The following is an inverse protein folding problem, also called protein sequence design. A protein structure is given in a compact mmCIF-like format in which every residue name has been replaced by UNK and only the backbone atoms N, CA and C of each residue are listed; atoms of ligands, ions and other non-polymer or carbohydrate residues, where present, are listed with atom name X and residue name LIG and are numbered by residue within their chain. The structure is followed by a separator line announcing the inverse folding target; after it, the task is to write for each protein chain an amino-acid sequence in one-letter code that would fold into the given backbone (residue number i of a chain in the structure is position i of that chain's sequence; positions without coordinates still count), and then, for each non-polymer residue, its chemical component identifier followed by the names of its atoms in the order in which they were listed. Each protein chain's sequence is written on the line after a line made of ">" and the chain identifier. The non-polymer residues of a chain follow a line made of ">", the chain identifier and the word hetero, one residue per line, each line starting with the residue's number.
data_IF_268068080756
#
_entry.id   IF_268068080756
#
_cell.length_a   1.000
_cell.length_b   1.000
_cell.length_c   1.000
_cell.angle_alpha   90.00
_cell.angle_beta   90.00
_cell.angle_gamma   90.00
#
_symmetry.space_group_name_H-M   'P 1'
#
loop_
_entity.id
_entity.type
_entity.pdbx_description
1 polymer ?
#
# COMPACT_ATOMS: atom_id res chain seq x y z
N UNK A 1 46.61 79.21 46.55
CA UNK A 1 45.93 78.34 47.80
C UNK A 1 44.29 78.12 47.45
N UNK A 2 44.67 76.50 47.35
CA UNK A 2 43.04 75.69 47.95
C UNK A 2 41.80 75.78 46.88
N UNK A 3 41.19 74.57 47.01
CA UNK A 3 39.93 73.99 46.63
C UNK A 3 39.72 73.86 45.52
N UNK A 4 39.41 72.65 44.76
CA UNK A 4 38.63 71.31 44.83
C UNK A 4 37.32 71.57 44.99
N UNK A 5 36.51 71.28 44.20
CA UNK A 5 35.57 69.94 44.12
C UNK A 5 34.84 70.37 43.02
N UNK A 6 34.38 68.89 42.56
CA UNK A 6 33.54 68.46 41.57
C UNK A 6 32.18 68.46 41.83
N UNK A 7 31.23 68.47 40.39
CA UNK A 7 30.00 67.84 40.95
C UNK A 7 29.68 67.31 39.47
N UNK A 8 28.77 66.18 39.82
CA UNK A 8 27.41 65.47 38.93
C UNK A 8 27.78 64.87 38.12
N UNK A 9 27.08 63.34 38.36
CA UNK A 9 26.91 62.41 37.32
C UNK A 9 25.06 62.80 37.04
N UNK A 10 24.60 61.74 36.56
CA UNK A 10 24.66 60.65 35.38
C UNK A 10 24.24 60.94 33.63
N UNK A 11 24.24 59.89 33.08
CA UNK A 11 23.72 59.27 32.18
C UNK A 11 23.24 59.75 30.97
N UNK A 12 23.40 59.27 29.95
CA UNK A 12 22.90 58.27 29.02
C UNK A 12 23.95 57.44 27.76
N UNK A 13 23.77 56.84 26.89
CA UNK A 13 24.24 55.76 26.62
C UNK A 13 24.46 56.05 24.65
N UNK A 14 25.28 55.55 24.69
CA UNK A 14 25.54 55.43 23.11
C UNK A 14 25.40 54.40 22.16
N UNK A 15 25.01 54.37 20.99
CA UNK A 15 24.56 53.39 20.65
C UNK A 15 26.12 53.05 19.94
N UNK A 16 25.60 51.52 19.81
CA UNK A 16 26.98 51.00 18.58
C UNK A 16 25.99 49.95 18.17
N UNK A 17 26.08 49.83 16.10
CA UNK A 17 25.35 48.86 15.37
C UNK A 17 26.24 47.75 15.89
N UNK A 18 25.81 46.69 15.64
CA UNK A 18 26.24 45.53 15.61
C UNK A 18 25.26 44.35 14.21
N UNK A 19 26.01 43.85 13.66
CA UNK A 19 25.91 43.44 12.42
C UNK A 19 24.84 42.10 12.89
N UNK A 20 23.58 41.63 12.17
CA UNK A 20 23.19 40.38 12.58
C UNK A 20 23.53 39.52 11.81
N UNK A 21 24.04 38.36 12.07
CA UNK A 21 24.56 37.02 11.72
C UNK A 21 23.43 36.45 11.65
N UNK A 22 22.25 36.07 11.12
CA UNK A 22 21.51 35.03 10.51
C UNK A 22 21.53 33.94 11.07
N UNK A 23 21.26 33.70 12.54
CA UNK A 23 21.37 32.03 12.72
C UNK A 23 19.93 31.71 11.80
N UNK A 24 20.38 30.52 11.18
CA UNK A 24 19.08 29.56 10.61
C UNK A 24 18.68 28.97 11.92
N UNK A 25 18.37 28.33 12.67
CA UNK A 25 18.08 27.49 13.92
C UNK A 25 16.61 27.24 12.76
N UNK A 26 16.80 25.63 12.32
CA UNK A 26 16.24 24.95 11.62
C UNK A 26 14.80 24.69 13.13
N UNK A 27 14.00 24.85 13.10
CA UNK A 27 12.73 24.55 13.88
C UNK A 27 12.94 23.04 13.97
N UNK A 28 12.89 22.19 15.23
CA UNK A 28 12.97 21.35 15.66
C UNK A 28 11.61 20.84 15.46
N UNK A 29 10.68 20.38 13.96
CA UNK A 29 9.24 19.93 15.07
C UNK A 29 9.02 18.76 15.91
N UNK A 30 8.75 19.32 16.61
CA UNK A 30 8.22 17.98 17.62
C UNK A 30 6.91 17.68 16.93
N UNK A 31 7.32 16.42 16.48
CA UNK A 31 5.91 15.65 16.18
C UNK A 31 5.50 15.52 17.03
N UNK A 32 3.80 15.61 17.49
CA UNK A 32 2.80 15.36 18.01
C UNK A 32 1.78 14.05 17.59
N UNK A 33 1.80 14.18 16.00
CA UNK A 33 0.90 13.75 15.09
C UNK A 33 1.99 13.13 14.29
N UNK A 34 1.38 11.72 13.74
CA UNK A 34 1.88 11.00 12.40
C UNK A 34 1.94 12.17 10.91
N UNK A 35 2.89 11.87 10.18
CA UNK A 35 3.53 13.07 8.93
C UNK A 35 1.82 12.98 8.02
N UNK A 36 1.43 11.34 7.85
CA UNK A 36 -0.03 11.09 7.34
C UNK A 36 -1.02 10.39 8.25
N UNK A 37 -2.23 10.48 8.11
CA UNK A 37 -3.00 9.65 8.86
C UNK A 37 -4.55 8.99 8.06
N UNK A 38 -4.51 7.49 7.26
CA UNK A 38 -5.50 6.73 6.75
C UNK A 38 -4.73 5.38 6.89
N UNK A 39 -5.49 5.03 5.38
CA UNK A 39 -5.13 3.43 4.71
C UNK A 39 -4.62 3.43 3.71
N UNK A 40 -3.86 2.47 3.30
CA UNK A 40 -3.01 1.80 2.31
C UNK A 40 -4.01 0.93 1.52
N UNK A 41 -4.91 1.08 1.05
CA UNK A 41 -5.21 -0.45 0.52
C UNK A 41 -4.12 -0.80 -1.04
N UNK A 42 -4.59 0.33 -1.82
CA UNK A 42 -3.74 -0.39 -3.24
C UNK A 42 -2.71 0.66 -3.40
N UNK A 43 -1.94 -0.53 -4.20
CA UNK A 43 -0.29 0.27 -4.76
C UNK A 43 -0.52 1.73 -5.35
N UNK A 44 -2.06 1.76 -6.29
CA UNK A 44 -2.26 3.47 -6.43
C UNK A 44 -2.07 4.48 -5.35
N UNK A 45 -2.56 3.83 -4.14
CA UNK A 45 -2.70 4.52 -3.13
C UNK A 45 -1.73 5.06 -2.04
N UNK A 46 -0.61 3.84 -2.22
CA UNK A 46 0.88 4.08 -1.78
C UNK A 46 2.08 5.46 -3.16
N UNK A 47 2.08 5.01 -4.34
CA UNK A 47 2.10 5.54 -5.23
C UNK A 47 1.88 7.51 -4.68
N UNK A 48 0.50 7.72 -4.61
CA UNK A 48 -0.17 9.43 -4.48
C UNK A 48 0.56 9.92 -3.02
N UNK A 49 0.53 8.51 -2.30
CA UNK A 49 1.51 9.18 -0.37
C UNK A 49 2.99 9.51 -0.96
N UNK A 50 3.99 8.74 -1.72
CA UNK A 50 4.73 9.08 -2.05
C UNK A 50 5.09 10.24 -3.24
N UNK A 51 4.43 10.03 -3.78
CA UNK A 51 4.29 11.75 -5.03
C UNK A 51 4.23 13.05 -4.21
N UNK A 52 3.10 12.54 -2.93
CA UNK A 52 2.92 14.14 -2.04
C UNK A 52 4.02 14.10 -1.03
N UNK A 53 4.51 13.26 -0.69
CA UNK A 53 5.75 13.72 0.12
C UNK A 53 6.75 14.18 -0.83
N UNK A 54 7.10 13.77 -1.93
CA UNK A 54 7.97 14.28 -3.30
C UNK A 54 8.17 15.64 -3.39
N UNK A 55 6.64 15.85 -3.14
CA UNK A 55 6.01 17.46 -3.68
C UNK A 55 6.29 18.40 -2.38
N UNK A 56 6.59 17.83 -1.12
CA UNK A 56 6.52 18.73 0.64
C UNK A 56 5.19 18.77 0.66
N UNK A 57 4.11 17.89 0.73
CA UNK A 57 2.64 17.91 1.20
C UNK A 57 2.24 17.36 2.07
N UNK A 58 3.36 15.77 2.27
CA UNK A 58 3.55 15.00 2.98
C UNK A 58 4.76 15.35 3.76
N UNK A 59 5.10 15.33 5.13
CA UNK A 59 6.66 15.35 5.82
C UNK A 59 7.03 14.05 5.89
N UNK A 60 8.49 14.24 5.34
CA UNK A 60 9.06 12.67 4.87
C UNK A 60 9.96 12.95 6.35
N UNK A 61 9.85 11.48 6.73
CA UNK A 61 11.21 11.51 7.46
C UNK A 61 12.52 11.30 7.61
N UNK A 62 13.29 12.21 8.16
CA UNK A 62 14.89 12.60 7.38
C UNK A 62 15.39 12.14 8.62
N UNK A 63 15.07 11.72 9.98
CA UNK A 63 16.31 10.73 10.68
C UNK A 63 15.28 9.66 11.41
N UNK A 64 15.88 8.79 12.17
CA UNK A 64 14.77 7.86 13.10
C UNK A 64 14.57 8.56 14.26
N UNK A 65 13.26 7.75 14.62
CA UNK A 65 12.65 8.31 15.41
C UNK A 65 12.74 8.00 16.80
N UNK A 66 13.04 9.17 17.64
CA UNK A 66 13.10 9.32 19.34
C UNK A 66 11.76 8.28 20.36
N UNK A 67 12.06 7.47 20.95
CA UNK A 67 11.25 7.42 21.85
C UNK A 67 9.64 7.95 21.78
N UNK A 68 9.66 9.04 22.56
CA UNK A 68 8.80 10.43 22.57
C UNK A 68 7.70 10.00 20.82
N UNK A 69 8.31 10.12 19.58
CA UNK A 69 8.20 10.35 18.31
C UNK A 69 7.36 9.23 18.18
N UNK A 70 8.10 8.02 18.66
CA UNK A 70 7.11 6.72 18.37
C UNK A 70 5.97 6.34 18.89
N UNK A 71 5.72 7.31 19.58
CA UNK A 71 4.14 7.46 20.38
C UNK A 71 3.02 7.90 19.70
N UNK A 72 3.41 7.85 18.28
CA UNK A 72 2.75 8.36 16.77
C UNK A 72 2.55 7.65 16.25
N UNK A 73 3.10 6.43 16.72
CA UNK A 73 2.98 4.94 15.70
C UNK A 73 1.42 4.35 16.34
N UNK A 74 0.74 5.29 15.67
CA UNK A 74 -1.08 4.49 16.19
C UNK A 74 -1.53 4.02 14.53
N UNK A 75 -3.12 3.34 15.03
CA UNK A 75 -3.86 3.03 13.61
C UNK A 75 -3.77 3.77 12.86
N UNK A 76 -3.66 4.02 11.59
CA UNK A 76 -4.00 5.03 10.51
C UNK A 76 -2.20 5.76 10.15
N UNK A 77 -1.22 5.76 10.87
CA UNK A 77 -0.26 6.69 11.00
C UNK A 77 0.53 6.07 9.75
N UNK A 78 0.94 6.49 8.62
CA UNK A 78 1.65 6.56 7.47
C UNK A 78 3.16 7.79 7.64
N UNK A 79 4.57 6.98 7.43
CA UNK A 79 5.70 7.51 7.54
C UNK A 79 6.20 7.28 5.79
N UNK A 80 6.86 7.99 5.95
CA UNK A 80 7.99 7.60 4.39
C UNK A 80 9.17 8.63 4.31
N UNK A 81 10.14 7.89 3.83
CA UNK A 81 11.36 7.94 3.88
C UNK A 81 12.16 7.72 2.88
N UNK A 82 13.14 8.25 2.48
CA UNK A 82 13.92 8.33 1.72
C UNK A 82 15.47 7.97 2.04
N UNK A 83 16.21 6.65 1.81
CA UNK A 83 17.20 6.16 2.07
C UNK A 83 18.45 6.66 2.22
N UNK A 84 18.68 7.80 1.25
CA UNK A 84 20.13 8.82 1.49
C UNK A 84 19.77 9.75 2.38
N UNK A 85 18.74 10.45 2.22
CA UNK A 85 18.24 11.25 3.18
C UNK A 85 18.27 11.28 4.25
N UNK A 86 17.85 10.29 4.71
CA UNK A 86 17.45 9.93 6.32
C UNK A 86 18.63 9.06 6.56
N UNK A 87 19.42 8.03 6.34
CA UNK A 87 20.43 6.75 6.52
C UNK A 87 19.62 5.67 7.19
N UNK A 88 18.49 5.57 7.22
CA UNK A 88 17.20 5.25 7.39
C UNK A 88 17.09 3.55 6.37
N UNK A 89 17.74 2.67 6.51
CA UNK A 89 17.84 1.09 5.62
C UNK A 89 16.62 0.17 6.16
N UNK A 90 16.17 0.16 7.58
CA UNK A 90 15.04 -0.54 8.53
C UNK A 90 14.63 0.47 9.04
N UNK A 91 13.57 0.40 8.95
CA UNK A 91 12.32 0.93 10.16
C UNK A 91 12.05 0.05 11.48
N UNK A 92 12.37 0.94 12.55
CA UNK A 92 12.71 0.27 13.80
C UNK A 92 11.49 1.29 14.54
N UNK A 93 10.30 0.30 15.21
CA UNK A 93 8.97 0.88 16.01
C UNK A 93 9.10 0.30 17.12
N UNK A 94 9.57 -0.28 17.54
CA UNK A 94 9.28 -1.00 19.17
C UNK A 94 8.71 -2.22 19.34
N UNK A 95 7.90 -2.26 18.29
CA UNK A 95 6.50 -3.72 18.12
C UNK A 95 7.24 -5.03 17.71
N UNK A 96 6.82 -5.60 18.15
CA UNK A 96 7.23 -7.80 17.86
C UNK A 96 5.87 -7.79 16.98
N UNK A 97 6.64 -7.80 15.99
CA UNK A 97 5.77 -8.36 14.51
C UNK A 97 6.16 -9.86 14.32
N UNK A 98 4.98 -10.63 13.59
CA UNK A 98 4.95 -11.98 12.74
C UNK A 98 6.12 -11.85 12.03
N UNK A 99 6.46 -12.60 11.10
CA UNK A 99 7.38 -12.73 9.76
C UNK A 99 6.45 -12.38 8.48
N UNK A 100 7.08 -11.63 7.61
CA UNK A 100 6.53 -10.74 6.46
C UNK A 100 5.35 -11.93 5.87
N UNK A 101 4.42 -11.47 5.43
CA UNK A 101 3.77 -12.11 4.12
C UNK A 101 3.31 -11.28 2.93
N UNK A 102 3.26 -11.49 1.79
CA UNK A 102 3.41 -10.65 0.67
C UNK A 102 1.63 -10.73 0.32
N UNK A 103 1.56 -9.48 -0.12
CA UNK A 103 0.21 -9.35 -0.73
C UNK A 103 0.72 -7.72 -1.18
N UNK A 104 0.51 -8.54 -2.98
CA UNK A 104 0.71 -7.71 -3.87
C UNK A 104 2.11 -6.92 -4.27
N UNK A 105 2.53 -5.95 -3.71
CA UNK A 105 3.71 -5.19 -3.85
C UNK A 105 3.67 -4.98 -2.47
N UNK A 106 3.02 -5.24 -1.59
CA UNK A 106 3.10 -5.24 -0.05
C UNK A 106 3.76 -6.16 1.10
N UNK A 107 4.64 -6.03 2.05
CA UNK A 107 5.08 -6.70 3.05
C UNK A 107 3.98 -6.43 4.11
N UNK A 108 3.32 -7.40 4.76
CA UNK A 108 2.40 -7.20 6.05
C UNK A 108 2.82 -7.93 6.69
N UNK A 109 3.33 -7.37 7.85
CA UNK A 109 3.07 -7.79 9.53
C UNK A 109 1.66 -7.58 10.43
N UNK A 110 1.69 -8.81 11.33
CA UNK A 110 0.86 -8.53 12.56
C UNK A 110 1.65 -8.32 14.03
N UNK A 111 1.01 -7.79 14.69
CA UNK A 111 1.92 -7.77 16.37
C UNK A 111 1.43 -9.12 16.62
N UNK A 112 2.43 -9.44 17.58
CA UNK A 112 2.48 -10.53 18.44
C UNK A 112 2.90 -9.99 19.93
N UNK A 113 2.47 -10.64 20.79
CA UNK A 113 2.86 -10.97 21.88
C UNK A 113 4.75 -10.62 21.94
N UNK A 114 4.94 -9.91 23.11
CA UNK A 114 6.38 -10.47 23.43
C UNK A 114 6.88 -11.55 23.84
N UNK A 115 6.00 -12.71 24.40
CA UNK A 115 6.09 -14.27 25.05
C UNK A 115 6.09 -15.16 23.16
N UNK A 116 6.45 -14.88 22.34
CA UNK A 116 6.04 -15.59 21.07
C UNK A 116 7.26 -15.67 20.77
N UNK A 117 8.59 -16.27 21.28
CA UNK A 117 9.73 -16.09 20.25
C UNK A 117 10.25 -17.86 20.09
N UNK A 118 9.03 -18.42 19.06
CA UNK A 118 9.25 -19.64 18.59
C UNK A 118 10.94 -19.83 18.04
N UNK A 119 11.62 -18.73 19.04
CA UNK A 119 13.48 -20.14 18.06
C UNK A 119 14.41 -19.21 19.83
N UNK A 120 13.93 -20.34 20.42
CA UNK A 120 15.03 -20.75 20.89
C UNK A 120 14.65 -22.68 22.12
N UNK A 121 14.68 -23.49 21.75
CA UNK A 121 14.78 -24.96 22.11
C UNK A 121 14.27 -25.05 23.34
N UNK A 122 13.41 -25.64 23.88
CA UNK A 122 13.04 -26.00 25.17
C UNK A 122 13.74 -26.87 26.26
N UNK A 123 14.60 -26.58 26.27
CA UNK A 123 15.28 -27.23 27.33
C UNK A 123 15.07 -26.57 28.68
N UNK A 124 13.48 -26.65 28.96
CA UNK A 124 13.41 -26.49 30.71
C UNK A 124 12.58 -27.96 31.09
N UNK A 125 14.16 -28.63 31.78
CA UNK A 125 14.09 -30.07 31.88
C UNK A 125 12.88 -29.15 33.49
N UNK A 126 11.84 -30.01 33.96
CA UNK A 126 10.67 -29.56 34.94
C UNK A 126 10.13 -30.54 35.18
N UNK A 127 11.04 -31.50 35.37
CA UNK A 127 10.21 -32.96 36.16
C UNK A 127 9.14 -32.80 37.17
N UNK A 128 8.06 -33.63 36.98
CA UNK A 128 6.99 -33.50 37.61
C UNK A 128 6.28 -34.83 37.17
N UNK A 129 6.63 -36.01 37.57
CA UNK A 129 6.47 -37.22 38.13
C UNK A 129 4.96 -37.57 38.64
N UNK A 130 4.26 -38.04 37.38
CA UNK A 130 3.03 -38.88 38.43
C UNK A 130 2.29 -39.88 37.24
N UNK A 131 3.36 -40.92 37.33
CA UNK A 131 2.74 -42.35 36.35
C UNK A 131 1.43 -42.92 37.32
N UNK A 132 0.63 -43.10 36.73
CA UNK A 132 -0.58 -44.13 36.77
C UNK A 132 -0.78 -44.40 35.44
N UNK A 133 -0.64 -46.07 35.48
CA UNK A 133 -0.59 -46.49 33.96
C UNK A 133 -2.15 -47.22 34.18
N UNK A 134 -2.70 -47.33 33.17
CA UNK A 134 -3.41 -48.44 32.25
C UNK A 134 -4.06 -48.36 30.65
N UNK A 135 -4.00 -49.54 30.02
CA UNK A 135 -4.29 -49.35 28.66
C UNK A 135 -5.45 -49.68 28.18
N UNK A 136 -6.02 -49.38 27.02
CA UNK A 136 -6.71 -49.97 26.08
C UNK A 136 -6.95 -48.75 25.06
N UNK A 137 -6.13 -49.84 23.65
CA UNK A 137 -6.65 -49.25 22.44
C UNK A 137 -7.51 -49.50 21.99
N UNK A 138 -8.73 -48.88 21.02
CA UNK A 138 -8.81 -49.61 19.52
C UNK A 138 -8.88 -48.37 19.16
N UNK A 139 -8.10 -48.83 17.77
CA UNK A 139 -8.70 -48.21 16.50
C UNK A 139 -9.40 -46.90 16.08
N UNK A 140 -8.69 -45.94 15.34
CA UNK A 140 -8.81 -45.48 13.90
C UNK A 140 -10.39 -44.46 13.70
N UNK A 141 -10.06 -43.79 14.00
CA UNK A 141 -11.33 -42.83 12.89
C UNK A 141 -10.40 -41.32 12.48
N UNK A 142 -10.49 -41.09 11.48
CA UNK A 142 -10.21 -39.84 10.79
C UNK A 142 -10.84 -38.40 11.08
N UNK A 143 -9.89 -37.58 11.30
CA UNK A 143 -10.25 -35.97 10.72
C UNK A 143 -11.85 -35.64 11.10
N UNK A 144 -11.82 -35.05 12.60
CA UNK A 144 -12.98 -34.72 13.23
C UNK A 144 -12.43 -33.08 13.40
N UNK A 145 -12.63 -32.15 12.32
CA UNK A 145 -13.05 -30.25 12.23
C UNK A 145 -14.27 -30.18 12.94
N UNK A 146 -13.90 -29.30 14.51
CA UNK A 146 -14.88 -28.50 14.91
C UNK A 146 -15.50 -28.20 13.90
N UNK A 147 -16.63 -28.08 13.40
CA UNK A 147 -17.65 -27.33 12.28
C UNK A 147 -18.52 -26.26 13.71
N UNK A 148 -17.68 -25.21 13.66
CA UNK A 148 -18.31 -23.97 14.04
C UNK A 148 -19.01 -23.41 12.89
N UNK A 149 -20.02 -23.07 12.68
CA UNK A 149 -20.37 -22.64 11.42
C UNK A 149 -20.35 -20.83 11.66
N UNK A 150 -20.17 -20.08 11.22
CA UNK A 150 -19.96 -18.96 10.70
C UNK A 150 -19.76 -19.11 8.76
N UNK A 151 -20.80 -19.33 8.10
CA UNK A 151 -20.53 -19.18 6.59
C UNK A 151 -20.35 -17.59 6.38
N UNK A 152 -18.76 -17.80 6.30
CA UNK A 152 -18.40 -16.02 6.15
C UNK A 152 -18.85 -16.13 4.54
N UNK A 153 -18.92 -15.17 4.17
CA UNK A 153 -19.65 -15.08 2.61
C UNK A 153 -18.08 -14.97 2.18
N UNK A 154 -18.31 -15.77 0.74
CA UNK A 154 -16.81 -15.53 0.05
C UNK A 154 -16.43 -13.50 -0.05
N UNK A 155 -17.38 -12.99 -0.37
CA UNK A 155 -17.31 -11.47 0.18
C UNK A 155 -16.15 -11.01 1.37
N UNK A 156 -16.57 -11.90 2.61
CA UNK A 156 -15.67 -11.80 3.78
C UNK A 156 -14.67 -12.27 4.00
N UNK A 157 -14.28 -13.55 3.21
CA UNK A 157 -12.75 -14.10 3.11
C UNK A 157 -12.30 -13.17 2.03
N UNK A 158 -12.35 -12.60 1.23
CA UNK A 158 -11.80 -11.44 0.28
C UNK A 158 -11.32 -10.97 1.22
N UNK A 159 -12.23 -9.95 1.96
CA UNK A 159 -12.28 -8.44 3.07
C UNK A 159 -11.01 -8.87 3.81
N UNK A 160 -10.87 -10.22 4.09
CA UNK A 160 -9.68 -10.82 5.09
C UNK A 160 -8.78 -10.76 4.73
N UNK A 161 -8.57 -10.90 3.16
CA UNK A 161 -7.09 -11.23 2.69
C UNK A 161 -6.51 -10.33 2.53
N UNK A 162 -7.47 -8.78 2.11
CA UNK A 162 -6.80 -7.68 2.49
C UNK A 162 -6.12 -7.45 3.49
N UNK A 163 -7.33 -7.14 4.75
CA UNK A 163 -6.50 -6.59 5.53
C UNK A 163 -5.50 -7.70 5.96
N UNK A 164 -5.22 -9.04 5.84
CA UNK A 164 -4.43 -10.02 6.83
C UNK A 164 -3.33 -10.47 5.80
N UNK A 165 -3.88 -10.49 4.61
CA UNK A 165 -2.66 -11.45 3.34
C UNK A 165 -2.93 -12.92 3.80
N UNK A 166 -1.91 -13.11 3.27
CA UNK A 166 -1.47 -14.83 4.50
C UNK A 166 -1.62 -15.31 5.64
N UNK A 167 -1.48 -13.91 6.65
CA UNK A 167 -1.24 -14.09 8.08
C UNK A 167 -2.41 -14.97 8.72
N UNK A 168 -2.16 -16.28 8.47
CA UNK A 168 -3.61 -17.21 9.11
C UNK A 168 -2.97 -18.21 9.89
N UNK A 169 -3.26 -17.83 10.82
CA UNK A 169 -2.97 -18.35 12.72
C UNK A 169 -1.73 -19.36 13.19
N UNK A 170 -1.01 -18.83 12.33
CA UNK A 170 0.67 -19.58 13.16
C UNK A 170 1.26 -18.95 14.01
N UNK A 171 0.96 -17.96 14.46
CA UNK A 171 1.74 -17.04 15.93
C UNK A 171 0.25 -16.67 16.59
N UNK A 172 0.60 -17.22 18.11
CA UNK A 172 -0.05 -15.89 18.71
C UNK A 172 0.22 -14.44 18.72
N UNK A 173 -0.95 -14.08 17.85
CA UNK A 173 -0.88 -13.03 17.37
C UNK A 173 -1.81 -12.12 18.81
N UNK A 174 -1.79 -10.27 18.83
CA UNK A 174 -2.33 -9.64 19.73
C UNK A 174 -3.83 -10.06 19.10
N UNK A 175 -5.07 -9.69 19.81
CA UNK A 175 -6.52 -9.62 19.51
C UNK A 175 -6.80 -8.47 18.95
N UNK A 176 -6.41 -7.42 19.65
CA UNK A 176 -6.49 -6.01 18.83
C UNK A 176 -4.75 -5.59 18.66
N UNK A 177 -4.04 -6.54 18.06
CA UNK A 177 -2.86 -6.02 17.42
C UNK A 177 -2.50 -5.78 16.22
N UNK A 178 -1.72 -3.99 16.52
CA UNK A 178 -1.58 -3.59 15.12
C UNK A 178 -1.42 -4.01 14.15
N UNK A 179 -1.73 -3.67 12.80
CA UNK A 179 -1.12 -4.04 11.40
C UNK A 179 0.09 -3.34 11.06
N UNK A 180 0.97 -3.67 10.05
CA UNK A 180 2.00 -3.09 9.59
C UNK A 180 2.12 -3.21 8.00
N UNK A 181 1.73 -2.41 7.27
CA UNK A 181 2.48 -2.49 5.73
C UNK A 181 3.13 -1.90 5.00
N UNK A 182 4.10 -2.45 4.72
CA UNK A 182 5.52 -1.91 3.79
C UNK A 182 5.19 -1.85 2.16
N UNK A 183 5.99 -0.72 1.88
CA UNK A 183 6.05 -0.67 0.58
C UNK A 183 7.00 0.10 0.56
N UNK A 184 8.27 -0.50 -0.73
CA UNK A 184 9.21 0.02 -1.46
C UNK A 184 9.45 0.17 -2.65
N UNK A 185 10.63 1.37 -3.54
CA UNK A 185 10.55 1.48 -4.96
C UNK A 185 11.74 2.39 -4.61
N UNK A 186 12.66 1.65 -5.65
CA UNK A 186 14.22 2.41 -6.10
C UNK A 186 13.60 3.35 -7.09
N UNK A 187 14.46 4.63 -6.95
CA UNK A 187 14.23 5.55 -7.95
C UNK A 187 15.12 6.34 -7.87
N UNK A 188 15.93 6.06 -9.16
CA UNK A 188 17.46 7.29 -9.08
C UNK A 188 18.82 6.49 -8.41
N UNK A 189 18.59 5.38 -8.18
CA UNK A 189 19.36 4.26 -7.55
C UNK A 189 19.18 4.05 -5.79
N UNK A 190 18.14 5.18 -5.02
CA UNK A 190 18.18 4.95 -3.92
C UNK A 190 16.10 5.20 -3.51
N UNK A 191 16.67 4.15 -2.65
CA UNK A 191 14.94 3.28 -1.56
C UNK A 191 14.14 4.52 -1.21
N UNK A 192 12.98 4.51 -1.62
CA UNK A 192 12.43 5.34 -0.78
C UNK A 192 10.85 4.16 -0.52
N UNK A 193 11.00 4.73 1.13
CA UNK A 193 10.11 3.90 1.54
C UNK A 193 8.96 4.25 2.07
N UNK A 194 7.49 3.26 2.10
CA UNK A 194 6.13 3.20 3.17
C UNK A 194 6.00 2.38 3.75
N UNK A 195 5.81 2.88 4.94
CA UNK A 195 5.56 2.30 6.64
C UNK A 195 4.18 2.84 7.12
N UNK A 196 2.88 2.33 6.43
CA UNK A 196 1.32 2.27 7.17
C UNK A 196 1.04 1.36 8.33
N UNK A 197 0.46 1.98 9.33
CA UNK A 197 -0.09 1.22 10.45
C UNK A 197 -1.41 1.65 10.60
N UNK A 198 -1.97 0.12 10.50
CA UNK A 198 -3.59 0.25 10.79
C UNK A 198 -4.42 -0.72 11.97
N UNK A 199 -5.13 -0.90 12.41
CA UNK A 199 -6.50 -1.66 12.93
C UNK A 199 -7.01 -1.93 12.35
N UNK A 200 -7.15 -3.34 12.26
CA UNK A 200 -8.49 -4.03 11.33
C UNK A 200 -9.71 -3.71 11.59
N UNK A 201 -10.28 -3.46 13.04
CA UNK A 201 -11.42 -2.58 13.45
C UNK A 201 -11.56 -1.50 12.60
N UNK A 202 -10.35 -0.70 12.53
CA UNK A 202 -10.10 1.18 11.95
C UNK A 202 -11.13 0.42 10.46
N UNK A 203 -10.31 -0.19 9.77
CA UNK A 203 -10.66 -0.04 8.63
C UNK A 203 -12.02 -0.75 7.81
N UNK A 204 -12.25 -1.79 9.05
CA UNK A 204 -13.53 -2.43 8.73
C UNK A 204 -14.73 -1.14 9.05
N UNK A 205 -14.82 -0.44 10.03
CA UNK A 205 -15.47 0.46 10.59
C UNK A 205 -15.92 1.89 10.22
N UNK A 206 -14.56 1.90 8.59
CA UNK A 206 -14.75 3.22 7.88
C UNK A 206 -13.79 3.95 8.03
N UNK A 207 -13.50 3.70 9.60
CA UNK A 207 -12.64 4.94 10.11
C UNK A 207 -11.50 6.04 9.67
N UNK A 208 -10.50 4.92 8.66
CA UNK A 208 -9.42 5.43 8.00
C UNK A 208 -9.75 5.64 6.52
N UNK A 209 -9.41 6.54 6.00
CA UNK A 209 -9.38 6.74 4.40
C UNK A 209 -8.63 6.32 3.59
N UNK A 210 -8.66 6.08 2.40
CA UNK A 210 -7.35 5.89 1.32
C UNK A 210 -6.86 6.91 0.66
N UNK A 211 -6.39 7.27 0.12
CA UNK A 211 -5.32 8.48 -0.57
C UNK A 211 -6.28 8.62 -1.70
N UNK A 212 -6.57 7.94 -2.73
CA UNK A 212 -7.21 7.71 -4.06
C UNK A 212 -9.13 7.91 -3.37
N UNK A 213 -9.32 7.79 -2.33
CA UNK A 213 -10.88 8.72 -1.79
C UNK A 213 -10.75 10.02 -1.44
N UNK A 214 -8.99 10.82 -1.35
CA UNK A 214 -9.23 12.03 -0.81
C UNK A 214 -9.09 12.66 -2.68
N UNK A 215 -10.01 14.16 -2.49
CA UNK A 215 -9.81 14.52 -3.60
C UNK A 215 -8.58 15.15 -3.63
N UNK A 216 -7.48 15.69 -3.00
CA UNK A 216 -6.64 16.57 -2.27
C UNK A 216 -5.42 15.82 -2.87
N UNK A 217 -5.52 14.40 -2.61
CA UNK A 217 -4.46 13.40 -3.31
C UNK A 217 -4.88 12.41 -3.90
N UNK A 218 -6.08 12.59 -4.59
CA UNK A 218 -6.57 11.51 -6.24
C UNK A 218 -6.17 12.49 -7.23
N UNK A 219 -6.13 14.00 -6.81
CA UNK A 219 -5.71 14.68 -8.15
C UNK A 219 -4.49 14.80 -8.58
N UNK A 220 -3.24 13.79 -7.43
CA UNK A 220 -2.06 13.99 -7.73
C UNK A 220 -1.47 13.39 -9.19
N UNK A 221 -0.92 14.14 -9.94
CA UNK A 221 -0.25 13.12 -11.15
C UNK A 221 0.65 12.66 -10.89
N UNK A 222 0.87 10.77 -10.83
CA UNK A 222 2.16 10.04 -10.28
C UNK A 222 3.16 10.69 -11.56
N UNK A 223 4.11 10.22 -10.72
CA UNK A 223 5.33 10.85 -11.84
C UNK A 223 5.92 9.83 -12.48
N UNK A 224 6.37 10.14 -14.25
CA UNK A 224 6.60 8.50 -14.76
C UNK A 224 7.61 7.50 -13.95
N UNK A 225 8.72 8.21 -13.07
CA UNK A 225 9.90 7.73 -12.73
C UNK A 225 9.23 6.45 -11.68
N UNK A 226 7.60 6.53 -10.92
CA UNK A 226 7.18 6.08 -9.86
C UNK A 226 6.82 4.59 -10.51
N UNK A 227 6.87 4.99 -12.07
CA UNK A 227 6.02 3.65 -12.36
C UNK A 227 6.47 2.69 -13.20
N UNK A 228 8.29 2.75 -13.34
CA UNK A 228 8.99 1.88 -13.71
C UNK A 228 8.52 0.41 -13.41
N UNK A 229 7.80 -0.66 -14.18
CA UNK A 229 7.78 -2.18 -13.75
C UNK A 229 8.56 -2.52 -12.93
N UNK A 230 9.78 -2.58 -13.63
CA UNK A 230 10.87 -3.46 -12.81
C UNK A 230 11.17 -2.96 -11.16
N UNK A 231 10.42 -1.79 -10.73
CA UNK A 231 9.91 -1.62 -8.96
C UNK A 231 9.40 -2.23 -8.39
N UNK A 232 8.28 -3.23 -9.21
CA UNK A 232 7.22 -3.92 -8.56
C UNK A 232 7.44 -5.26 -8.76
N UNK A 233 6.71 -5.91 -7.83
CA UNK A 233 6.41 -7.45 -7.90
C UNK A 233 5.69 -8.20 -8.38
N UNK A 234 4.06 -6.81 -8.63
CA UNK A 234 3.16 -7.17 -9.45
C UNK A 234 2.86 -5.69 -9.99
N UNK A 235 3.86 -5.71 -11.33
CA UNK A 235 3.55 -4.03 -11.70
C UNK A 235 2.15 -3.90 -12.00
N UNK A 236 1.56 -2.53 -11.46
CA UNK A 236 0.02 -1.66 -11.73
C UNK A 236 0.23 -1.70 -13.38
N UNK A 237 -1.11 -1.72 -13.61
CA UNK A 237 -1.76 -1.25 -15.13
C UNK A 237 -0.93 0.54 -14.92
N UNK A 238 -0.24 0.39 -16.42
CA UNK A 238 0.46 1.75 -16.75
C UNK A 238 -0.28 2.01 -18.79
N UNK A 239 -0.89 2.98 -19.09
CA UNK A 239 -0.86 3.18 -19.81
C UNK A 239 0.00 4.63 -20.74
N UNK A 240 0.52 4.48 -22.13
CA UNK A 240 1.17 5.85 -22.56
C UNK A 240 0.33 6.40 -23.32
N UNK A 241 0.16 7.89 -22.35
CA UNK A 241 -0.61 8.72 -22.89
C UNK A 241 -0.14 9.03 -24.44
N UNK A 242 -1.01 10.20 -25.07
CA UNK A 242 -0.68 10.99 -26.43
C UNK A 242 0.52 11.21 -25.96
N UNK A 243 1.20 12.21 -25.77
CA UNK A 243 2.33 12.67 -25.13
C UNK A 243 3.35 11.56 -24.94
N UNK A 244 3.26 10.29 -24.87
CA UNK A 244 4.39 9.53 -24.76
C UNK A 244 4.65 9.10 -23.06
N UNK A 245 4.14 9.80 -22.04
CA UNK A 245 4.16 9.94 -20.99
C UNK A 245 3.68 9.00 -20.27
N UNK A 246 4.00 7.82 -19.36
CA UNK A 246 3.54 6.84 -18.52
C UNK A 246 2.53 7.43 -17.71
N UNK A 247 0.82 6.90 -17.68
CA UNK A 247 0.32 7.44 -16.39
C UNK A 247 -0.44 5.85 -15.74
N UNK A 248 -0.56 6.04 -14.34
CA UNK A 248 -1.17 4.52 -13.39
C UNK A 248 -2.94 4.65 -14.33
N UNK A 249 -3.04 3.35 -14.66
CA UNK A 249 -4.48 3.55 -14.58
C UNK A 249 -5.07 2.53 -13.95
N UNK A 250 -4.68 1.68 -12.65
CA UNK A 250 -5.43 0.55 -12.07
C UNK A 250 -4.40 -0.42 -11.43
N UNK A 251 -4.75 -1.04 -11.18
CA UNK A 251 -4.04 -2.85 -10.48
C UNK A 251 -3.75 -3.24 -11.07
N UNK A 252 -2.67 -4.46 -10.54
CA UNK A 252 -2.94 -5.55 -11.76
C UNK A 252 -3.42 -6.52 -11.91
N UNK A 253 -4.20 -6.86 -10.61
CA UNK A 253 -5.09 -7.43 -10.38
C UNK A 253 -6.63 -7.22 -11.02
N UNK A 254 -6.81 -6.06 -11.35
CA UNK A 254 -8.10 -5.56 -11.59
C UNK A 254 -8.88 -6.14 -12.99
N UNK A 255 -10.09 -6.59 -12.88
CA UNK A 255 -10.73 -7.11 -14.60
C UNK A 255 -11.37 -5.79 -14.49
N UNK A 256 -10.95 -5.47 -15.99
CA UNK A 256 -11.25 -4.20 -17.07
C UNK A 256 -12.06 -4.54 -17.10
N UNK A 257 -13.65 -3.47 -16.84
CA UNK A 257 -15.09 -3.45 -16.84
C UNK A 257 -15.00 -3.26 -18.50
N UNK A 258 -14.92 -3.18 -19.07
CA UNK A 258 -14.90 -2.71 -20.61
C UNK A 258 -14.50 -3.46 -21.58
N UNK A 259 -15.38 -4.36 -23.16
CA UNK A 259 -14.85 -4.87 -24.21
C UNK A 259 -14.39 -4.15 -24.63
N UNK A 260 -12.57 -4.71 -25.54
CA UNK A 260 -12.31 -3.61 -26.52
C UNK A 260 -13.33 -2.95 -27.65
N UNK A 261 -13.70 -1.71 -27.64
CA UNK A 261 -14.09 -1.39 -28.43
C UNK A 261 -13.58 -1.10 -30.00
N UNK A 262 -13.29 -2.30 -30.60
CA UNK A 262 -12.77 -2.32 -32.13
C UNK A 262 -12.88 -1.22 -32.74
N UNK A 263 -12.28 -0.29 -32.91
CA UNK A 263 -12.19 0.80 -33.89
C UNK A 263 -13.31 0.49 -34.95
N UNK A 264 -14.10 0.92 -35.04
CA UNK A 264 -14.89 0.78 -36.48
C UNK A 264 -13.92 1.72 -37.39
N UNK A 265 -13.81 1.00 -38.71
CA UNK A 265 -13.11 1.86 -39.62
C UNK A 265 -14.10 2.71 -40.72
N UNK A 266 -13.88 3.72 -40.64
CA UNK A 266 -14.30 4.94 -40.61
C UNK A 266 -14.68 4.78 -42.41
N UNK A 267 -15.61 4.40 -43.27
CA UNK A 267 -16.10 4.07 -44.23
C UNK A 267 -16.19 5.61 -44.95
N UNK A 268 -15.20 6.24 -45.68
CA UNK A 268 -15.62 7.38 -46.68
C UNK A 268 -16.59 6.56 -47.77
N UNK A 269 -17.73 7.35 -48.02
CA UNK A 269 -18.02 6.96 -48.87
C UNK A 269 -19.54 7.64 -49.05
N UNK A 270 -19.25 8.47 -50.27
CA UNK A 270 -20.42 9.67 -50.47
C UNK A 270 -22.00 9.31 -51.24
N UNK A 271 -22.75 10.32 -51.00
CA UNK A 271 -24.37 10.01 -51.26
C UNK A 271 -24.46 10.13 -52.94
N UNK A 272 -25.07 8.87 -53.53
CA UNK A 272 -25.75 9.30 -54.75
C UNK A 272 -26.83 8.95 -54.97
N UNK A 273 -27.71 10.04 -54.63
CA UNK A 273 -29.13 10.64 -55.50
C UNK A 273 -29.58 9.57 -56.87
N UNK A 274 -30.29 8.63 -57.07
CA UNK A 274 -31.18 8.76 -58.60
C UNK A 274 -32.57 7.49 -58.42
N UNK A 275 -32.92 7.92 -58.97
CA UNK A 275 -34.41 7.85 -59.24
C UNK A 275 -35.12 6.54 -60.10
N UNK A 276 -35.81 5.80 -60.07
CA UNK A 276 -36.99 4.84 -60.88
C UNK A 276 -36.72 3.43 -61.00
N UNK A 277 -37.81 3.29 -60.67
CA UNK A 277 -38.71 1.95 -61.60
C UNK A 277 -38.80 0.50 -60.97
N UNK A 278 -39.48 -0.30 -60.82
CA UNK A 278 -40.69 -1.11 -60.98
C UNK A 278 -40.41 -2.55 -61.62
N UNK A 279 -40.00 -3.61 -61.75
CA UNK A 279 -40.56 -4.50 -62.24
C UNK A 279 -40.26 -6.10 -61.27
N UNK A 280 -41.36 -7.44 -61.57
CA UNK A 280 -41.33 -7.83 -60.51
C UNK A 280 -41.08 -9.67 -61.35
N UNK A 281 -40.84 -10.44 -60.91
CA UNK A 281 -40.18 -11.56 -61.87
C UNK A 281 -39.22 -13.03 -61.38
N UNK A 282 -40.04 -13.35 -60.19
CA UNK A 282 -40.51 -14.88 -60.13
C UNK A 282 -39.38 -16.33 -60.02
N UNK A 283 -39.26 -16.96 -59.28
CA UNK A 283 -38.47 -18.06 -58.80
C UNK A 283 -37.41 -19.23 -58.76
N UNK A 284 -37.95 -20.02 -57.39
CA UNK A 284 -36.72 -21.08 -57.16
C UNK A 284 -35.61 -21.10 -56.69
N UNK A 285 -35.24 -21.79 -55.42
CA UNK A 285 -36.10 -23.03 -54.84
C UNK A 285 -34.56 -23.19 -53.88
N UNK A 286 -35.20 -23.48 -52.49
CA UNK A 286 -34.71 -24.49 -51.35
C UNK A 286 -34.40 -25.43 -51.45
N UNK A 287 -33.26 -25.83 -51.17
CA UNK A 287 -32.68 -27.41 -51.42
C UNK A 287 -31.43 -27.20 -50.67
N UNK A 288 -31.54 -27.41 -48.88
CA UNK A 288 -30.48 -27.99 -48.34
C UNK A 288 -30.63 -29.80 -48.15
N UNK A 289 -29.76 -30.79 -48.10
CA UNK A 289 -29.56 -31.77 -47.74
C UNK A 289 -28.03 -31.87 -46.88
N UNK A 290 -27.96 -32.09 -45.80
CA UNK A 290 -26.93 -33.09 -45.15
C UNK A 290 -26.39 -34.45 -46.12
N UNK A 291 -25.06 -34.51 -46.50
CA UNK A 291 -24.64 -35.47 -47.23
C UNK A 291 -23.60 -36.21 -46.99
N UNK A 292 -23.29 -36.90 -46.08
CA UNK A 292 -22.28 -37.54 -45.58
C UNK A 292 -21.16 -37.91 -46.41
N UNK A 293 -20.02 -38.48 -45.99
CA UNK A 293 -19.25 -39.69 -46.17
C UNK A 293 -18.07 -39.75 -47.80
N UNK A 294 -17.09 -40.15 -46.29
CA UNK A 294 -16.00 -40.76 -46.50
C UNK A 294 -14.68 -40.46 -47.93
N UNK A 295 -14.13 -40.11 -47.30
CA UNK A 295 -12.66 -40.59 -47.82
C UNK A 295 -12.36 -41.76 -48.91
N UNK A 296 -11.13 -41.59 -49.84
CA UNK A 296 -10.11 -42.67 -49.75
C UNK A 296 -9.61 -42.18 -50.71
N UNK A 297 -8.74 -41.54 -51.72
CA UNK A 297 -7.16 -42.88 -51.84
C UNK A 297 -5.84 -42.16 -51.97
N UNK A 298 -5.03 -42.83 -51.76
CA UNK A 298 -3.27 -42.88 -51.94
C UNK A 298 -3.06 -42.91 -53.44
N UNK A 299 -2.04 -42.12 -53.65
CA UNK A 299 -0.98 -42.22 -54.39
C UNK A 299 0.90 -42.06 -53.65
#
# INVERSE_FOLDING_TARGET
>A
MSANQQIGSPSSAGAAAATAAGNQQASQTTWTEPPWSGWIETTGDALLILEAARRGLIPRVTRRLVDSERKMITSGSVFVFDEDESGIKRWTDGFFWSPSRILGNFLLYRETDKRGAGHRGARSDSADDHQYNDGTRPDGHSLSRPKGESSSSGLDRHRERVLVGSLTNSYKFKSDGLMKKTFSLTIGGVAQHLISYYKIEDVEQGRLRSPSSLPELASLDISPEYLDKTHFRNPPKVEIGVDGVPRYRGEADDIDPSPSLLAAPLSTGLPLLTDGRVSDGSKRGRYNPYGSGSSKRRK
#
